data_IF_924598439264
#
_entry.id   IF_924598439264
#
_cell.length_a   1.000
_cell.length_b   1.000
_cell.length_c   1.000
_cell.angle_alpha   90.00
_cell.angle_beta   90.00
_cell.angle_gamma   90.00
#
_symmetry.space_group_name_H-M   'P 1'
#
loop_
_entity.id
_entity.type
_entity.pdbx_description
1 polymer ?
#
# COMPACT_ATOMS: atom_id res chain seq x y z
N UNK A 1 10.41 17.41 14.05
CA UNK A 1 9.01 18.22 13.52
C UNK A 1 8.62 17.65 12.02
N UNK A 2 7.00 17.36 12.43
CA UNK A 2 6.07 16.26 11.16
C UNK A 2 6.32 17.50 9.83
N UNK A 3 7.09 16.86 8.61
CA UNK A 3 7.23 17.49 7.56
C UNK A 3 5.71 17.17 6.73
N UNK A 4 4.96 16.95 7.51
CA UNK A 4 3.31 17.20 6.94
C UNK A 4 2.43 17.93 7.82
N UNK A 5 1.74 19.32 7.43
CA UNK A 5 1.52 20.31 8.12
C UNK A 5 -0.32 19.64 8.53
N UNK A 6 -0.83 18.85 7.80
CA UNK A 6 -2.02 17.86 7.88
C UNK A 6 -1.95 16.68 7.17
N UNK A 7 -2.58 15.69 8.15
CA UNK A 7 -3.01 14.14 7.33
C UNK A 7 -3.28 14.35 5.75
N UNK A 8 -1.97 14.15 5.23
CA UNK A 8 -2.35 13.74 3.30
C UNK A 8 -3.99 13.31 3.47
N UNK A 9 -4.27 12.20 3.73
CA UNK A 9 -5.47 11.29 3.57
C UNK A 9 -7.07 12.56 3.75
N UNK A 10 -6.90 13.53 5.06
CA UNK A 10 -7.99 14.44 4.72
C UNK A 10 -7.35 15.67 3.28
N UNK A 11 -6.57 15.82 3.60
CA UNK A 11 -6.07 17.35 2.32
C UNK A 11 -5.71 17.05 1.08
N UNK A 12 -5.39 15.42 0.42
CA UNK A 12 -5.65 14.83 -0.48
C UNK A 12 -6.88 14.46 -1.22
N UNK A 13 -7.48 13.68 -0.15
CA UNK A 13 -8.83 13.28 -0.76
C UNK A 13 -9.72 14.29 -1.16
N UNK A 14 -10.38 13.42 -2.74
CA UNK A 14 -11.56 14.06 -3.56
C UNK A 14 -12.54 13.94 -2.37
N UNK A 15 -13.09 15.02 -1.56
CA UNK A 15 -14.05 15.01 -0.80
C UNK A 15 -15.46 15.82 -2.10
N UNK A 16 -16.43 16.10 -1.17
CA UNK A 16 -17.59 16.78 -1.78
C UNK A 16 -17.37 18.13 -2.63
N UNK A 17 -16.69 18.90 -1.93
CA UNK A 17 -16.18 20.13 -2.54
C UNK A 17 -15.03 20.02 -3.56
N UNK A 18 -14.37 18.98 -3.54
CA UNK A 18 -13.41 18.62 -4.92
C UNK A 18 -14.01 19.28 -6.27
N UNK A 19 -12.43 20.11 -6.28
CA UNK A 19 -12.60 20.66 -8.21
C UNK A 19 -11.82 20.70 -8.89
N UNK A 20 -11.60 19.58 -10.00
CA UNK A 20 -10.51 19.16 -10.75
C UNK A 20 -10.01 20.36 -11.43
N UNK A 21 -10.96 21.14 -11.63
CA UNK A 21 -9.92 22.51 -12.60
C UNK A 21 -9.79 23.38 -11.68
N UNK A 22 -9.62 23.30 -10.14
CA UNK A 22 -8.85 24.19 -9.55
C UNK A 22 -7.68 23.49 -9.23
N UNK A 23 -7.61 22.05 -8.83
CA UNK A 23 -6.47 21.84 -8.47
C UNK A 23 -4.58 22.01 -9.35
N UNK A 24 -3.75 22.29 -8.05
CA UNK A 24 -2.67 22.16 -8.81
C UNK A 24 -1.49 20.95 -8.87
N UNK A 25 -1.41 20.25 -10.12
CA UNK A 25 -0.50 19.25 -10.24
C UNK A 25 0.64 19.10 -10.02
N UNK A 26 1.44 20.83 -9.92
CA UNK A 26 2.95 21.06 -9.82
C UNK A 26 3.11 21.38 -8.29
N UNK A 27 1.87 21.60 -6.97
CA UNK A 27 1.65 21.47 -5.54
C UNK A 27 2.48 20.38 -5.04
N UNK A 28 2.72 20.72 -3.75
CA UNK A 28 2.90 19.73 -2.39
C UNK A 28 2.20 20.29 -1.55
N UNK A 29 0.82 20.20 -1.88
CA UNK A 29 0.43 20.47 -0.61
C UNK A 29 0.26 19.38 0.85
N UNK A 30 0.44 20.56 1.99
CA UNK A 30 0.41 19.99 3.06
C UNK A 30 1.68 19.69 3.65
N UNK A 31 2.42 19.76 2.65
CA UNK A 31 4.21 19.16 2.73
C UNK A 31 4.92 20.08 2.83
N UNK A 32 5.66 20.82 4.05
CA UNK A 32 6.40 21.71 4.34
C UNK A 32 7.88 21.10 4.10
N UNK A 33 8.35 20.67 3.12
CA UNK A 33 9.48 19.81 2.87
C UNK A 33 9.58 20.28 1.51
N UNK A 34 11.04 19.85 1.41
CA UNK A 34 11.98 20.08 -0.24
C UNK A 34 11.73 18.50 -0.68
N UNK A 35 12.46 18.18 -1.84
CA UNK A 35 13.07 16.81 -2.31
C UNK A 35 13.71 16.01 -1.48
N UNK A 36 14.75 16.38 -0.80
CA UNK A 36 15.90 15.95 0.22
C UNK A 36 14.52 15.76 1.61
N UNK A 37 14.18 16.03 2.25
CA UNK A 37 13.21 16.24 3.03
C UNK A 37 12.18 14.72 3.22
N UNK A 38 11.63 14.63 1.87
CA UNK A 38 10.89 13.81 1.13
C UNK A 38 11.37 12.28 1.18
N UNK A 39 12.67 12.47 0.56
CA UNK A 39 13.63 11.37 0.21
C UNK A 39 14.33 10.65 1.52
N UNK A 40 14.45 11.46 2.67
CA UNK A 40 14.66 11.00 4.12
C UNK A 40 13.60 10.48 4.34
N UNK A 41 11.85 11.39 4.41
CA UNK A 41 10.54 10.37 5.22
C UNK A 41 10.66 9.31 4.10
N UNK A 42 10.56 8.70 3.08
CA UNK A 42 10.21 8.24 2.35
C UNK A 42 11.25 6.56 3.06
N UNK A 43 12.51 6.92 3.16
CA UNK A 43 13.46 6.04 4.45
C UNK A 43 13.00 5.43 5.24
N UNK A 44 12.21 6.76 6.33
CA UNK A 44 11.75 6.18 7.42
C UNK A 44 10.42 5.98 7.25
N UNK A 45 9.53 5.91 6.20
CA UNK A 45 8.49 5.45 6.00
C UNK A 45 8.68 4.03 5.45
N UNK A 46 9.58 3.62 4.97
CA UNK A 46 10.22 2.27 4.06
C UNK A 46 10.42 1.18 5.05
N UNK A 47 11.08 1.75 6.38
CA UNK A 47 11.22 0.70 7.50
C UNK A 47 10.08 0.32 8.15
N UNK A 48 9.03 1.27 8.58
CA UNK A 48 7.91 1.02 9.18
C UNK A 48 6.72 0.40 8.33
N UNK A 49 7.04 0.59 7.14
CA UNK A 49 5.91 0.39 6.09
C UNK A 49 6.21 -1.46 5.66
N UNK A 50 7.29 -1.31 5.38
CA UNK A 50 7.61 -3.25 5.74
C UNK A 50 7.79 -3.96 7.07
N UNK A 51 7.90 -3.99 8.27
CA UNK A 51 7.32 -4.21 8.93
C UNK A 51 5.51 -4.43 9.21
N UNK A 52 4.81 -3.48 9.30
CA UNK A 52 3.96 -3.53 9.10
C UNK A 52 2.99 -4.17 7.78
N UNK A 53 3.76 -4.37 6.97
CA UNK A 53 3.43 -5.81 5.80
C UNK A 53 4.18 -6.86 6.13
N UNK A 54 5.02 -7.01 7.10
CA UNK A 54 5.10 -8.67 7.52
C UNK A 54 4.07 -8.92 8.51
N UNK A 55 3.43 -7.91 9.17
CA UNK A 55 2.31 -8.18 10.10
C UNK A 55 1.28 -8.69 9.41
N UNK A 56 0.86 -7.94 8.49
CA UNK A 56 -0.15 -8.33 7.69
C UNK A 56 -0.10 -9.60 6.61
N UNK A 57 1.15 -9.71 6.29
CA UNK A 57 1.74 -10.96 5.64
C UNK A 57 1.52 -12.19 7.05
N UNK A 58 1.82 -12.17 8.19
CA UNK A 58 1.92 -13.25 9.45
C UNK A 58 0.89 -13.38 9.56
N UNK A 59 -0.43 -12.47 9.52
CA UNK A 59 -1.96 -12.55 10.08
C UNK A 59 -2.73 -13.18 9.17
N UNK A 60 -2.52 -12.96 7.83
CA UNK A 60 -3.24 -13.81 6.94
C UNK A 60 -2.64 -14.90 6.29
N UNK A 61 -1.58 -15.45 6.89
CA UNK A 61 -0.49 -16.67 6.94
C UNK A 61 -1.32 -17.79 8.45
N UNK A 62 -2.12 -16.61 9.06
CA UNK A 62 -2.34 -17.38 10.34
C UNK A 62 -3.83 -17.61 10.20
N UNK A 63 -4.84 -17.27 8.81
CA UNK A 63 -6.05 -17.18 9.15
C UNK A 63 -6.82 -15.96 9.48
N UNK A 64 -6.06 -14.91 9.43
CA UNK A 64 -6.71 -13.61 9.38
C UNK A 64 -6.97 -13.09 8.03
N UNK A 65 -8.31 -12.80 7.44
CA UNK A 65 -8.96 -12.11 6.50
C UNK A 65 -8.54 -10.59 5.53
N UNK A 66 -7.69 -10.20 6.49
CA UNK A 66 -7.57 -8.62 6.59
C UNK A 66 -6.79 -8.57 4.84
N UNK A 67 -6.50 -7.17 4.45
CA UNK A 67 -5.76 -6.85 3.13
C UNK A 67 -5.52 -5.54 2.59
N UNK A 68 -4.91 -5.00 1.83
CA UNK A 68 -5.34 -4.10 1.13
C UNK A 68 -4.76 -3.66 -0.21
N UNK A 69 -5.58 -3.29 -0.95
CA UNK A 69 -6.16 -2.85 -1.86
C UNK A 69 -5.48 -1.37 -2.66
N UNK A 70 -4.50 -1.08 -3.08
CA UNK A 70 -4.10 -0.01 -3.91
C UNK A 70 -4.16 0.25 -5.55
N UNK A 71 -5.80 1.18 -5.87
CA UNK A 71 -5.95 1.39 -7.03
C UNK A 71 -5.22 2.62 -7.75
N UNK A 72 -3.98 2.43 -8.23
CA UNK A 72 -3.20 3.61 -9.20
C UNK A 72 -3.09 4.07 -10.57
N UNK A 73 -3.93 5.15 -10.59
CA UNK A 73 -4.74 6.04 -12.09
C UNK A 73 -4.31 6.66 -12.41
N UNK A 74 -4.39 7.35 -13.53
CA UNK A 74 -3.77 8.51 -13.95
C UNK A 74 -3.67 7.91 -15.78
N UNK A 75 -3.17 9.46 -16.51
CA UNK A 75 -3.04 9.35 -18.08
C UNK A 75 -1.72 8.43 -18.05
N UNK A 76 -1.29 8.28 -19.45
CA UNK A 76 -0.21 7.86 -19.48
C UNK A 76 1.07 9.30 -19.65
N UNK A 77 2.44 8.41 -19.03
CA UNK A 77 2.93 9.45 -18.52
C UNK A 77 3.04 9.95 -17.06
N UNK A 78 2.16 9.93 -16.51
CA UNK A 78 1.44 10.44 -14.81
C UNK A 78 2.28 10.07 -13.81
N UNK A 79 2.70 8.54 -14.27
CA UNK A 79 4.10 7.60 -13.36
C UNK A 79 3.15 6.81 -12.11
N UNK A 80 2.52 6.03 -12.66
CA UNK A 80 1.63 4.54 -12.23
C UNK A 80 2.99 3.91 -11.74
N UNK A 81 3.45 3.46 -12.70
CA UNK A 81 4.67 2.34 -12.69
C UNK A 81 5.97 2.60 -12.16
N UNK A 82 5.74 4.19 -11.58
CA UNK A 82 6.99 4.77 -10.43
C UNK A 82 6.17 4.56 -9.46
N UNK A 83 4.94 4.48 -8.78
CA UNK A 83 4.52 3.76 -8.02
C UNK A 83 4.84 2.70 -7.28
N UNK A 84 4.55 1.52 -8.30
CA UNK A 84 4.82 0.16 -7.50
C UNK A 84 6.18 0.18 -7.67
N UNK A 85 7.25 0.34 -8.33
CA UNK A 85 8.61 0.43 -8.58
C UNK A 85 8.87 0.96 -6.63
N UNK A 86 8.89 2.40 -6.66
CA UNK A 86 9.38 2.97 -5.39
C UNK A 86 8.45 2.82 -4.25
N UNK A 87 7.05 2.48 -4.36
CA UNK A 87 6.55 2.02 -2.99
C UNK A 87 6.03 1.08 -2.29
N UNK A 88 5.74 -0.05 -3.47
CA UNK A 88 6.05 -0.92 -3.22
C UNK A 88 7.31 -1.95 -3.23
N UNK A 89 8.70 -1.27 -3.85
CA UNK A 89 9.92 -1.40 -3.98
C UNK A 89 10.53 -2.03 -2.24
N UNK A 90 9.71 -1.34 -1.10
CA UNK A 90 10.30 -0.81 0.26
C UNK A 90 9.73 -2.07 1.17
N UNK A 91 8.76 -2.93 0.39
CA UNK A 91 8.28 -4.14 1.33
C UNK A 91 8.72 -5.39 1.37
N UNK A 92 8.43 -6.28 0.99
CA UNK A 92 8.81 -8.07 0.66
C UNK A 92 8.10 -8.35 0.04
N UNK A 93 8.65 -8.54 -1.24
CA UNK A 93 7.64 -8.96 -2.57
C UNK A 93 6.70 -9.89 -2.38
N UNK A 94 6.81 -11.11 -1.76
CA UNK A 94 6.05 -12.05 -1.31
C UNK A 94 4.97 -11.46 -1.08
N UNK A 95 4.95 -10.45 0.31
CA UNK A 95 3.43 -9.67 0.31
C UNK A 95 2.69 -9.11 -0.20
N UNK A 96 3.67 -8.81 -1.70
CA UNK A 96 2.79 -7.68 -2.60
C UNK A 96 2.16 -9.02 -4.07
N UNK A 97 0.69 -8.13 -4.46
CA UNK A 97 0.45 -8.75 -5.47
C UNK A 97 0.11 -7.67 -6.56
N UNK A 98 0.63 -7.45 -7.28
CA UNK A 98 1.00 -6.67 -8.69
C UNK A 98 0.20 -7.21 -10.08
N UNK A 99 -1.09 -6.29 -10.40
CA UNK A 99 -2.09 -6.84 -11.44
C UNK A 99 -2.02 -5.39 -12.26
N UNK A 100 -1.23 -5.42 -13.78
CA UNK A 100 -1.51 -4.44 -14.36
C UNK A 100 -2.40 -4.68 -15.57
N UNK A 101 -3.39 -3.61 -15.47
CA UNK A 101 -4.69 -3.79 -16.60
C UNK A 101 -4.54 -2.82 -18.11
N UNK A 102 -4.89 -3.76 -18.53
CA UNK A 102 -4.96 -3.13 -20.51
C UNK A 102 -5.76 -3.18 -21.32
N UNK A 103 -6.15 -3.49 -22.43
CA UNK A 103 -7.03 -3.56 -23.26
C UNK A 103 -7.72 -5.28 -22.62
N UNK A 104 -8.93 -5.40 -22.49
CA UNK A 104 -9.80 -6.59 -22.82
C UNK A 104 -9.25 -7.47 -23.48
N UNK A 105 -8.73 -8.43 -22.99
CA UNK A 105 -8.82 -9.93 -24.19
C UNK A 105 -10.25 -10.46 -24.26
N UNK A 106 -10.38 -11.08 -25.43
CA UNK A 106 -11.43 -11.36 -26.13
C UNK A 106 -12.73 -12.42 -25.08
N UNK A 107 -11.81 -13.26 -24.22
CA UNK A 107 -12.28 -13.72 -23.02
C UNK A 107 -12.39 -12.74 -21.83
N UNK A 108 -11.66 -11.91 -21.55
CA UNK A 108 -12.21 -10.92 -20.23
C UNK A 108 -13.49 -10.04 -21.07
N UNK A 109 -13.62 -9.78 -22.39
CA UNK A 109 -14.41 -8.91 -23.19
C UNK A 109 -15.78 -9.61 -23.00
N UNK A 110 -15.76 -11.23 -23.08
CA UNK A 110 -16.78 -11.75 -23.20
C UNK A 110 -17.84 -11.82 -21.71
N UNK A 111 -17.03 -11.39 -20.70
CA UNK A 111 -17.49 -11.54 -19.88
C UNK A 111 -18.04 -10.04 -18.62
N UNK A 112 -18.52 -10.10 -17.71
CA UNK A 112 -19.07 -8.80 -17.26
C UNK A 112 -17.66 -7.75 -16.71
N UNK A 113 -17.07 -6.56 -16.97
CA UNK A 113 -15.89 -5.58 -16.51
C UNK A 113 -15.05 -5.96 -15.34
N UNK A 114 -16.29 -6.15 -14.37
CA UNK A 114 -15.50 -6.66 -12.96
C UNK A 114 -15.54 -7.98 -12.78
N UNK A 115 -15.43 -9.28 -13.92
CA UNK A 115 -14.81 -10.43 -13.91
C UNK A 115 -13.56 -10.41 -13.67
N UNK A 116 -12.41 -9.96 -14.49
CA UNK A 116 -11.25 -9.95 -14.85
C UNK A 116 -10.56 -9.98 -13.43
N UNK A 117 -11.34 -8.39 -12.55
CA UNK A 117 -10.89 -7.54 -11.50
C UNK A 117 -11.19 -8.18 -10.44
N UNK A 118 -11.94 -9.18 -10.14
CA UNK A 118 -11.98 -9.92 -9.05
C UNK A 118 -11.33 -10.96 -9.04
N UNK A 119 -10.69 -11.94 -9.99
CA UNK A 119 -9.64 -12.77 -10.86
C UNK A 119 -8.18 -11.98 -9.86
N UNK A 120 -8.08 -10.83 -9.96
CA UNK A 120 -6.72 -10.51 -9.36
C UNK A 120 -6.39 -9.58 -8.15
N UNK A 121 -7.52 -9.66 -7.73
CA UNK A 121 -7.67 -9.03 -6.03
C UNK A 121 -7.05 -9.76 -4.91
N UNK A 122 -6.20 -9.12 -3.99
CA UNK A 122 -5.04 -9.45 -3.45
C UNK A 122 -5.87 -10.57 -2.09
N UNK A 123 -4.78 -11.69 -2.18
CA UNK A 123 -5.64 -12.52 -1.09
C UNK A 123 -5.17 -11.88 0.53
N UNK A 124 -5.78 -12.70 1.17
CA UNK A 124 -5.22 -12.07 3.09
C UNK A 124 -3.96 -11.73 3.31
N UNK A 125 -4.00 -11.35 4.19
CA UNK A 125 -2.60 -10.99 4.27
C UNK A 125 -1.71 -10.03 3.58
N UNK A 126 -2.13 -9.84 2.20
CA UNK A 126 -1.47 -8.92 1.00
C UNK A 126 -1.79 -7.66 0.91
N UNK A 127 -1.15 -6.67 0.46
CA UNK A 127 -1.35 -5.24 -0.51
C UNK A 127 -1.05 -5.93 -1.77
N UNK A 128 -2.21 -5.71 -2.42
CA UNK A 128 -2.46 -5.78 -4.15
C UNK A 128 -2.22 -4.28 -4.67
N UNK A 129 -1.70 -4.21 -5.99
CA UNK A 129 -1.55 -2.89 -6.27
C UNK A 129 -2.41 -3.29 -7.81
N UNK A 130 -3.48 -2.31 -8.24
CA UNK A 130 -3.52 -2.04 -9.65
C UNK A 130 -3.16 -0.87 -10.53
N UNK A 131 -2.08 -1.45 -10.99
CA UNK A 131 -1.76 -0.18 -12.29
C UNK A 131 -2.64 -0.29 -13.22
N UNK A 132 -3.32 0.69 -13.36
CA UNK A 132 -5.18 0.92 -13.90
C UNK A 132 -5.96 -0.18 -13.34
N UNK A 133 -7.26 0.03 -13.82
CA UNK A 133 -8.17 -0.93 -12.95
C UNK A 133 -9.80 -0.89 -13.42
N UNK A 134 -10.59 -1.29 -12.74
CA UNK A 134 -11.88 -1.26 -12.90
C UNK A 134 -12.65 0.19 -13.45
N UNK A 135 -11.80 1.45 -13.02
CA UNK A 135 -11.86 2.15 -13.85
C UNK A 135 -11.79 2.83 -14.83
N UNK A 136 -11.10 1.92 -15.67
CA UNK A 136 -10.89 1.90 -17.07
C UNK A 136 -11.95 1.71 -17.85
N UNK A 137 -13.08 0.95 -16.99
CA UNK A 137 -14.60 0.95 -17.62
C UNK A 137 -15.43 2.27 -17.49
N UNK A 138 -15.00 3.06 -16.97
CA UNK A 138 -15.84 4.53 -16.68
C UNK A 138 -15.03 5.41 -17.70
N UNK A 139 -13.51 5.68 -17.58
CA UNK A 139 -12.85 6.67 -18.54
C UNK A 139 -12.24 6.04 -19.78
N UNK A 140 -11.70 5.33 -20.13
CA UNK A 140 -10.98 5.25 -22.00
C UNK A 140 -12.89 4.58 -22.59
N UNK A 141 -13.88 3.86 -22.18
CA UNK A 141 -14.94 3.15 -22.88
C UNK A 141 -15.63 4.50 -22.71
N UNK A 142 -15.77 5.31 -22.10
CA UNK A 142 -16.51 6.89 -21.89
C UNK A 142 -15.91 7.87 -23.28
N UNK A 143 -14.48 7.89 -22.80
CA UNK A 143 -13.65 8.77 -23.90
C UNK A 143 -13.97 8.82 -25.17
N UNK A 144 -13.58 7.28 -25.13
CA UNK A 144 -13.67 6.95 -27.10
C UNK A 144 -14.88 6.22 -27.58
N UNK A 145 -16.14 6.27 -26.32
CA UNK A 145 -17.25 5.76 -27.00
C UNK A 145 -17.59 4.61 -27.30
N UNK A 146 -16.86 3.82 -26.84
CA UNK A 146 -16.78 2.37 -26.91
C UNK A 146 -17.97 1.15 -26.86
N UNK A 147 -18.29 1.68 -25.64
CA UNK A 147 -20.21 1.88 -25.40
C UNK A 147 -21.17 2.29 -25.09
N UNK A 148 -21.93 2.50 -25.42
CA UNK A 148 -22.99 3.88 -25.04
C UNK A 148 -23.46 4.06 -23.59
N UNK A 149 -23.49 5.19 -23.46
CA UNK A 149 -23.39 6.01 -22.08
C UNK A 149 -24.39 5.59 -21.07
N UNK A 150 -25.61 4.79 -21.70
CA UNK A 150 -26.17 4.07 -20.56
C UNK A 150 -25.85 3.01 -20.17
N UNK A 151 -24.66 2.53 -20.75
CA UNK A 151 -23.96 1.06 -20.34
C UNK A 151 -22.64 1.44 -19.38
N UNK A 152 -21.82 2.63 -19.82
CA UNK A 152 -21.39 2.56 -18.91
C UNK A 152 -21.65 3.65 -17.81
N UNK A 153 -22.51 4.65 -18.15
CA UNK A 153 -22.85 5.23 -16.77
C UNK A 153 -23.24 4.33 -15.54
N UNK A 154 -24.29 3.20 -15.57
CA UNK A 154 -24.92 2.16 -14.57
C UNK A 154 -23.24 2.01 -14.10
N UNK A 155 -21.84 1.78 -14.81
CA UNK A 155 -20.90 1.29 -13.98
C UNK A 155 -20.37 2.18 -12.18
N UNK A 156 -20.87 3.33 -12.30
CA UNK A 156 -20.26 4.08 -11.44
C UNK A 156 -21.07 3.25 -9.89
N UNK A 157 -22.12 2.93 -9.69
CA UNK A 157 -22.85 2.56 -8.76
C UNK A 157 -22.67 1.24 -8.78
N UNK A 158 -22.23 0.10 -9.45
CA UNK A 158 -21.79 -1.05 -9.34
C UNK A 158 -20.29 -0.76 -8.90
N UNK A 159 -19.80 -0.13 -9.30
CA UNK A 159 -18.14 0.26 -8.73
C UNK A 159 -18.40 0.53 -7.61
N UNK A 160 -18.85 1.47 -7.48
CA UNK A 160 -19.37 1.23 -5.36
C UNK A 160 -19.40 0.38 -4.62
N UNK A 161 -20.38 -0.23 -5.43
CA UNK A 161 -21.47 -1.57 -4.42
C UNK A 161 -20.07 -2.89 -4.58
N UNK A 162 -19.10 -3.10 -5.59
CA UNK A 162 -17.94 -3.94 -5.19
C UNK A 162 -17.10 -3.15 -4.47
N UNK A 163 -16.73 -1.79 -4.42
CA UNK A 163 -15.45 -1.65 -3.34
C UNK A 163 -16.01 -1.94 -2.29
N UNK A 164 -17.46 -1.34 -1.66
CA UNK A 164 -18.06 -1.64 -0.64
C UNK A 164 -18.19 -3.59 -0.49
N UNK A 165 -18.53 -4.08 -1.21
CA UNK A 165 -18.06 -5.78 -0.63
C UNK A 165 -16.92 -6.04 -0.04
N UNK A 166 -15.79 -5.51 -1.15
CA UNK A 166 -14.29 -5.47 -0.37
C UNK A 166 -13.95 -4.83 0.67
N UNK A 167 -14.58 -3.80 1.09
CA UNK A 167 -14.33 -3.28 2.58
C UNK A 167 -14.76 -4.16 3.66
N UNK A 168 -16.26 -3.93 3.45
CA UNK A 168 -17.28 -5.37 4.33
C UNK A 168 -16.55 -6.72 4.34
N UNK A 169 -15.50 -6.74 3.31
CA UNK A 169 -14.60 -8.39 3.56
C UNK A 169 -13.09 -8.15 4.28
N UNK A 170 -13.32 -7.03 4.60
CA UNK A 170 -11.52 -6.96 5.49
C UNK A 170 -10.61 -6.37 4.24
N UNK A 171 -11.55 -6.23 3.01
CA UNK A 171 -9.99 -5.10 2.16
C UNK A 171 -10.01 -4.12 2.65
N UNK A 172 -9.05 -3.17 2.76
CA UNK A 172 -8.37 -1.61 3.32
C UNK A 172 -8.18 -1.04 1.55
N UNK A 173 -9.81 -0.10 1.40
CA UNK A 173 -9.18 0.18 -0.69
C UNK A 173 -8.77 1.76 -0.55
N UNK A 174 -7.53 1.86 -0.89
CA UNK A 174 -6.77 2.97 -1.55
C UNK A 174 -6.39 3.56 -2.82
N UNK A 175 -7.52 4.58 -3.19
CA UNK A 175 -7.43 4.89 -4.39
C UNK A 175 -6.82 6.32 -4.83
N UNK A 176 -5.72 6.14 -5.72
CA UNK A 176 -4.85 7.60 -5.89
C UNK A 176 -4.57 7.46 -7.74
N UNK A 177 -5.30 8.65 -7.99
CA UNK A 177 -4.98 8.73 -8.90
C UNK A 177 -4.16 10.13 -9.13
N UNK A 178 -3.50 9.66 -10.06
CA UNK A 178 -1.84 10.76 -10.86
C UNK A 178 -2.61 11.56 -11.44
N UNK A 179 -2.12 13.01 -11.02
CA UNK A 179 -2.89 13.68 -11.93
C UNK A 179 -1.39 14.83 -12.33
N UNK A 180 -1.55 14.83 -14.07
CA UNK A 180 -0.12 16.27 -14.18
C UNK A 180 -0.56 16.91 -14.78
N UNK A 181 0.05 17.81 -15.02
CA UNK A 181 -0.41 19.02 -16.40
C UNK A 181 0.16 18.69 -17.25
N UNK A 182 -1.13 19.09 -18.30
CA UNK A 182 -1.09 18.92 -20.11
C UNK A 182 0.62 19.28 -20.60
N UNK A 183 1.26 20.31 -19.76
CA UNK A 183 2.54 20.36 -20.59
C UNK A 183 3.23 19.66 -19.60
N UNK A 184 3.35 19.00 -18.49
CA UNK A 184 4.34 18.11 -17.77
C UNK A 184 3.98 16.48 -18.67
N UNK A 185 2.88 16.25 -18.74
CA UNK A 185 2.68 14.87 -19.60
C UNK A 185 3.54 15.29 -21.34
N UNK A 186 3.34 16.16 -22.05
CA UNK A 186 3.97 16.82 -23.14
C UNK A 186 5.66 16.44 -22.86
N UNK A 187 6.08 17.21 -21.85
CA UNK A 187 7.49 17.17 -21.43
C UNK A 187 7.85 15.85 -21.35
N UNK A 188 7.34 14.87 -20.63
CA UNK A 188 7.76 13.61 -20.60
C UNK A 188 7.62 12.33 -21.53
N UNK A 189 6.37 12.83 -22.15
CA UNK A 189 6.63 12.22 -23.80
C UNK A 189 7.66 12.65 -24.58
N UNK A 190 7.98 13.84 -24.92
CA UNK A 190 9.32 14.23 -25.30
C UNK A 190 10.22 13.67 -24.92
N UNK A 191 10.67 13.16 -23.58
CA UNK A 191 11.45 12.30 -22.97
C UNK A 191 11.84 11.13 -23.58
N UNK A 192 10.71 10.11 -23.71
CA UNK A 192 10.40 9.14 -24.22
C UNK A 192 11.14 8.99 -25.60
N UNK A 193 10.74 10.42 -26.42
CA UNK A 193 11.37 10.21 -27.51
C UNK A 193 12.43 10.58 -28.05
N UNK A 194 13.08 10.91 -26.83
CA UNK A 194 14.77 11.35 -26.85
C UNK A 194 15.70 10.36 -26.45
N UNK A 195 15.29 9.64 -25.72
CA UNK A 195 15.63 8.29 -24.95
C UNK A 195 15.11 7.05 -25.72
N UNK A 196 16.29 6.50 -26.39
CA UNK A 196 16.49 5.22 -26.90
C UNK A 196 15.85 4.13 -25.99
N UNK A 197 16.87 4.12 -24.81
CA UNK A 197 16.18 2.72 -23.49
C UNK A 197 14.60 3.07 -23.03
N UNK A 198 13.36 4.00 -23.89
CA UNK A 198 12.35 4.31 -23.09
C UNK A 198 11.12 4.47 -24.70
N UNK A 199 11.81 3.74 -26.41
CA UNK A 199 11.42 4.03 -27.01
C UNK A 199 10.02 2.54 -26.86
N UNK A 200 10.24 1.82 -26.33
CA UNK A 200 9.61 0.75 -26.07
C UNK A 200 7.81 1.56 -25.04
N UNK A 201 8.13 2.77 -24.48
CA UNK A 201 7.16 3.27 -23.84
C UNK A 201 6.75 3.87 -24.34
N UNK A 202 6.64 4.48 -25.57
CA UNK A 202 5.71 5.61 -26.39
C UNK A 202 5.24 4.67 -27.18
N UNK A 203 4.07 5.13 -27.31
CA UNK A 203 2.81 4.45 -27.99
C UNK A 203 2.65 5.93 -29.20
N UNK A 204 2.18 5.94 -30.23
CA UNK A 204 1.79 6.79 -31.47
C UNK A 204 0.72 7.21 -30.16
N UNK A 205 -0.53 6.28 -30.06
CA UNK A 205 -1.69 6.70 -29.34
C UNK A 205 -1.70 7.53 -28.16
N UNK A 206 -0.54 7.74 -27.25
CA UNK A 206 -0.13 9.00 -26.63
C UNK A 206 -0.77 10.16 -26.88
N UNK A 207 -0.67 10.67 -28.22
CA UNK A 207 -0.69 11.62 -28.87
C UNK A 207 -3.02 11.65 -29.39
N UNK A 208 -2.98 10.43 -29.41
CA UNK A 208 -4.71 10.65 -29.53
C UNK A 208 -5.22 11.10 -28.04
N UNK A 209 -4.62 9.89 -27.02
CA UNK A 209 -5.64 10.15 -25.64
C UNK A 209 -5.00 11.95 -25.47
N UNK A 210 -3.91 12.00 -25.65
CA UNK A 210 -3.74 13.81 -25.10
C UNK A 210 -4.45 14.99 -26.09
N UNK A 211 -4.95 14.34 -27.34
CA UNK A 211 -5.77 15.69 -28.12
C UNK A 211 -7.17 15.27 -27.63
N UNK A 212 -7.21 14.55 -26.51
CA UNK A 212 -8.86 14.19 -25.70
C UNK A 212 -8.55 14.29 -24.05
N UNK A 213 -7.67 15.46 -24.16
CA UNK A 213 -7.42 15.81 -22.52
C UNK A 213 -8.42 16.56 -22.08
N UNK A 214 -9.31 17.02 -22.20
CA UNK A 214 -10.56 17.96 -21.62
C UNK A 214 -11.29 17.03 -21.61
N UNK A 215 -11.58 15.99 -22.86
CA UNK A 215 -12.50 14.74 -22.09
C UNK A 215 -12.34 13.56 -21.00
N UNK A 216 -10.92 13.46 -20.98
CA UNK A 216 -10.46 12.33 -19.66
C UNK A 216 -10.16 13.86 -18.44
N UNK A 217 -10.06 14.85 -18.55
CA UNK A 217 -10.44 15.78 -17.08
C UNK A 217 -11.91 15.48 -16.56
N UNK A 218 -12.44 15.58 -17.77
CA UNK A 218 -14.04 15.64 -17.03
C UNK A 218 -14.58 13.94 -16.79
N UNK A 219 -14.12 13.08 -17.59
CA UNK A 219 -14.35 11.92 -17.11
C UNK A 219 -13.66 11.41 -15.38
N UNK A 220 -12.01 11.90 -15.41
CA UNK A 220 -11.91 11.94 -13.61
C UNK A 220 -12.55 12.57 -12.89
N UNK A 221 -12.84 13.39 -13.27
CA UNK A 221 -13.76 14.67 -12.38
C UNK A 221 -14.99 14.08 -11.96
N UNK A 222 -15.91 13.14 -12.81
CA UNK A 222 -16.84 12.36 -12.49
C UNK A 222 -16.39 11.31 -11.72
N UNK A 223 -15.34 10.33 -12.28
CA UNK A 223 -15.05 9.63 -11.32
C UNK A 223 -14.47 9.69 -9.77
N UNK A 224 -13.79 11.05 -9.52
CA UNK A 224 -14.44 11.58 -7.94
C UNK A 224 -15.40 11.63 -7.63
N UNK A 225 -16.40 12.43 -8.27
CA UNK A 225 -17.56 12.94 -7.46
C UNK A 225 -18.43 11.71 -7.20
N UNK A 226 -18.47 10.76 -8.08
CA UNK A 226 -19.47 9.64 -7.95
C UNK A 226 -19.11 8.64 -6.78
N UNK A 227 -17.57 8.04 -7.54
CA UNK A 227 -17.25 6.98 -6.27
C UNK A 227 -16.41 7.55 -5.16
N UNK A 228 -15.41 8.37 -4.66
CA UNK A 228 -14.71 9.18 -3.43
C UNK A 228 -16.02 9.13 -2.20
N UNK A 229 -15.76 7.22 -1.57
CA UNK A 229 -16.63 7.43 -0.79
C UNK A 229 -15.89 7.51 0.56
N UNK A 230 -16.44 7.41 1.44
CA UNK A 230 -15.65 6.92 3.02
C UNK A 230 -15.18 6.08 3.57
N UNK A 231 -15.59 4.65 2.86
CA UNK A 231 -15.43 3.45 3.01
C UNK A 231 -13.88 3.25 1.84
N UNK A 232 -14.15 3.56 0.69
CA UNK A 232 -13.11 3.71 -0.42
C UNK A 232 -13.24 5.16 -1.01
N UNK A 233 -12.09 6.11 -0.41
CA UNK A 233 -11.81 7.62 -1.11
C UNK A 233 -10.65 7.38 -2.07
N UNK A 234 -10.90 8.12 -2.54
CA UNK A 234 -10.23 9.10 -3.91
C UNK A 234 -9.04 9.71 -3.44
N UNK A 235 -7.68 10.10 -3.44
CA UNK A 235 -6.66 10.62 -3.24
C UNK A 235 -6.02 11.32 -4.55
N UNK A 236 -6.20 12.59 -4.49
CA UNK A 236 -6.05 13.35 -5.87
C UNK A 236 -4.74 13.28 -6.01
N UNK A 237 -3.61 12.89 -6.03
CA UNK A 237 -1.84 13.14 -5.96
C UNK A 237 -1.40 14.37 -7.13
N UNK A 238 -0.60 15.37 -6.68
CA UNK A 238 -0.21 16.05 -7.74
C UNK A 238 0.99 15.36 -7.88
N UNK A 239 1.22 15.25 -9.23
CA UNK A 239 2.00 14.06 -10.07
C UNK A 239 3.51 14.85 -10.94
N UNK A 240 3.28 15.91 -11.24
CA UNK A 240 4.43 16.55 -11.65
C UNK A 240 5.63 16.49 -11.18
N UNK A 241 6.14 16.28 -9.69
CA UNK A 241 6.92 16.73 -8.79
C UNK A 241 6.50 14.81 -8.33
N UNK A 242 7.50 14.45 -9.22
CA UNK A 242 7.70 12.57 -9.14
C UNK A 242 8.14 12.07 -7.79
N UNK A 243 8.89 13.13 -6.89
CA UNK A 243 9.20 12.74 -5.69
C UNK A 243 8.23 12.97 -4.97
N UNK A 244 7.63 14.14 -4.95
CA UNK A 244 6.24 14.40 -4.19
C UNK A 244 5.22 13.14 -4.21
N UNK A 245 4.98 13.02 -5.66
CA UNK A 245 3.82 11.86 -5.52
C UNK A 245 4.28 10.58 -4.94
N UNK A 246 5.24 10.25 -4.75
CA UNK A 246 5.87 9.03 -3.99
C UNK A 246 5.76 8.73 -1.86
N UNK A 247 6.39 10.42 -2.45
CA UNK A 247 6.02 10.35 -0.57
C UNK A 247 4.57 10.45 -0.30
N UNK A 248 3.99 11.45 -1.03
CA UNK A 248 2.23 11.48 -0.44
C UNK A 248 1.65 9.60 -0.45
N UNK A 249 2.11 8.92 -1.43
CA UNK A 249 1.42 8.16 -1.39
C UNK A 249 2.01 7.04 -0.28
N UNK A 250 3.37 7.10 -0.41
CA UNK A 250 3.70 6.62 1.18
C UNK A 250 3.47 6.70 2.22
N UNK A 251 3.15 8.16 2.51
CA UNK A 251 2.10 8.46 3.62
C UNK A 251 1.01 7.70 3.70
N UNK A 252 0.55 7.71 2.58
CA UNK A 252 -1.32 7.68 2.93
C UNK A 252 -1.02 6.07 3.26
N UNK A 253 -0.39 5.22 2.34
CA UNK A 253 -0.22 3.93 2.47
C UNK A 253 0.37 3.56 4.09
N UNK A 254 1.20 4.03 4.69
CA UNK A 254 1.43 4.01 5.48
C UNK A 254 1.07 3.93 7.03
N UNK A 255 -0.01 5.14 6.65
CA UNK A 255 -0.71 5.28 7.26
C UNK A 255 -2.18 5.02 7.62
N UNK A 256 -2.93 3.80 6.94
CA UNK A 256 -3.71 3.01 6.47
C UNK A 256 -3.05 1.87 7.26
N UNK A 257 -1.87 1.71 6.91
CA UNK A 257 -1.66 -0.06 7.18
C UNK A 257 -1.51 0.43 8.97
N UNK A 258 -1.10 1.47 9.68
CA UNK A 258 -0.77 1.64 10.82
C UNK A 258 -2.42 2.00 11.48
N UNK A 259 -3.93 2.43 10.78
CA UNK A 259 -4.45 2.01 11.40
C UNK A 259 -5.22 0.62 11.25
N UNK A 260 -5.26 -0.39 10.15
CA UNK A 260 -5.24 -1.56 9.93
C UNK A 260 -4.87 -2.22 11.19
N UNK A 261 -3.89 -1.57 11.91
CA UNK A 261 -3.25 -2.39 13.23
C UNK A 261 -2.76 -3.76 12.95
N UNK A 262 -2.77 -4.51 11.97
CA UNK A 262 -2.32 -5.95 12.14
C UNK A 262 -1.01 -6.27 13.18
N UNK A 263 -0.84 -7.48 13.76
CA UNK A 263 -0.27 -7.83 14.75
C UNK A 263 0.60 -8.76 14.21
N UNK A 264 1.57 -9.45 15.26
CA UNK A 264 2.39 -10.78 14.90
C UNK A 264 0.86 -11.73 15.66
N UNK A 265 0.66 -13.17 15.06
CA UNK A 265 0.55 -13.59 15.20
C UNK A 265 0.55 -14.97 16.44
N UNK A 266 0.03 -15.11 17.79
CA UNK A 266 0.32 -16.03 18.67
C UNK A 266 0.83 -17.52 18.09
N UNK A 267 1.49 -17.77 18.83
CA UNK A 267 2.21 -19.66 18.36
C UNK A 267 0.60 -20.49 18.29
N UNK A 268 0.47 -20.88 17.48
CA UNK A 268 -0.63 -22.37 17.67
C UNK A 268 0.22 -23.67 17.75
N UNK A 269 0.75 -23.50 18.67
CA UNK A 269 1.75 -25.09 19.42
C UNK A 269 2.39 -24.30 20.32
N UNK A 270 3.03 -25.57 21.36
CA UNK A 270 3.40 -25.03 22.93
C UNK A 270 4.91 -25.21 22.31
N UNK A 271 5.01 -23.64 22.77
CA UNK A 271 6.63 -23.32 22.77
C UNK A 271 7.83 -24.06 23.37
N UNK A 272 7.48 -24.24 24.75
CA UNK A 272 8.07 -24.76 25.51
C UNK A 272 8.44 -26.44 25.05
N UNK A 273 7.10 -26.88 24.51
CA UNK A 273 7.37 -28.35 24.07
C UNK A 273 8.79 -28.23 22.97
N UNK A 274 7.63 -27.88 21.90
CA UNK A 274 8.75 -27.41 20.64
C UNK A 274 10.50 -27.23 20.90
N UNK A 275 10.71 -26.31 22.31
CA UNK A 275 11.76 -25.89 22.35
C UNK A 275 12.90 -27.12 22.88
N UNK A 276 12.12 -28.05 23.62
CA UNK A 276 12.92 -28.94 24.44
C UNK A 276 12.83 -30.03 23.41
N UNK A 277 11.76 -30.30 22.54
CA UNK A 277 11.69 -31.46 20.90
C UNK A 277 13.29 -31.40 20.11
N UNK A 278 13.06 -29.99 19.95
CA UNK A 278 15.04 -29.08 19.19
C UNK A 278 16.13 -29.56 19.92
N UNK A 279 15.69 -28.80 21.18
CA UNK A 279 17.21 -29.11 21.77
C UNK A 279 17.84 -30.74 21.76
N UNK A 280 16.76 -31.90 22.34
CA UNK A 280 17.17 -32.52 22.35
C UNK A 280 17.95 -33.10 20.66
N UNK A 281 17.80 -32.74 19.41
CA UNK A 281 18.11 -33.08 18.46
C UNK A 281 19.35 -32.24 17.97
N UNK A 282 19.76 -31.02 18.78
CA UNK A 282 20.86 -29.98 18.75
C UNK A 282 22.54 -31.21 19.56
N UNK A 283 23.50 -30.67 19.33
CA UNK A 283 24.41 -30.38 20.86
C UNK A 283 24.46 -29.84 21.12
N UNK A 284 25.40 -30.25 22.81
CA UNK A 284 25.54 -29.07 23.99
C UNK A 284 25.68 -28.19 23.59
N UNK A 285 26.86 -28.19 22.72
CA UNK A 285 27.71 -27.08 22.66
C UNK A 285 26.80 -25.60 20.91
N UNK A 286 25.92 -26.38 20.67
CA UNK A 286 24.95 -25.66 19.88
C UNK A 286 23.78 -24.96 20.31
N UNK A 287 23.49 -25.37 21.78
CA UNK A 287 22.30 -25.48 22.62
C UNK A 287 22.91 -24.34 23.14
N UNK A 288 24.53 -24.73 23.49
CA UNK A 288 24.62 -23.36 24.62
C UNK A 288 25.45 -22.14 23.47
N UNK A 289 25.30 -22.16 22.81
CA UNK A 289 25.52 -20.72 21.51
C UNK A 289 24.08 -20.63 21.74
N UNK A 290 23.16 -21.25 21.42
CA UNK A 290 21.51 -20.37 20.92
C UNK A 290 21.24 -19.69 22.26
N UNK A 291 22.18 -20.53 23.70
CA UNK A 291 21.22 -19.64 25.14
C UNK A 291 21.98 -18.31 25.40
N UNK A 292 23.64 -18.44 24.61
CA UNK A 292 24.20 -16.87 24.79
C UNK A 292 23.61 -15.94 23.76
N UNK A 293 23.12 -16.43 22.68
CA UNK A 293 22.76 -15.25 21.62
C UNK A 293 21.16 -14.76 21.71
N UNK A 294 20.46 -15.53 22.61
CA UNK A 294 18.98 -15.65 22.50
C UNK A 294 18.37 -14.16 23.17
N UNK A 295 19.95 -13.57 24.42
CA UNK A 295 19.03 -12.21 24.80
C UNK A 295 19.16 -11.44 24.28
N UNK A 296 20.33 -11.50 23.42
CA UNK A 296 20.75 -10.01 22.74
C UNK A 296 19.48 -10.07 21.13
N UNK A 297 19.30 -11.37 20.41
CA UNK A 297 18.63 -11.47 19.16
C UNK A 297 17.26 -11.25 19.69
N UNK A 298 16.97 -11.59 20.63
CA UNK A 298 15.25 -11.02 21.57
C UNK A 298 15.08 -9.59 21.91
N UNK A 299 16.28 -9.13 22.48
CA UNK A 299 15.65 -7.64 22.77
C UNK A 299 16.45 -6.83 21.75
N UNK A 300 16.94 -6.96 20.73
CA UNK A 300 17.11 -6.09 19.59
C UNK A 300 15.96 -6.34 18.46
N UNK A 301 14.89 -7.37 19.04
CA UNK A 301 13.75 -7.62 17.83
C UNK A 301 12.37 -6.68 18.24
N UNK A 302 12.89 -6.83 20.10
CA UNK A 302 11.62 -6.14 20.66
C UNK A 302 11.76 -4.97 20.99
N UNK A 303 13.05 -4.00 20.57
CA UNK A 303 13.51 -2.83 20.80
C UNK A 303 12.85 -2.16 19.39
N UNK A 304 13.32 -3.11 18.30
CA UNK A 304 12.64 -2.50 17.40
C UNK A 304 10.94 -2.71 16.65
N UNK A 305 10.51 -3.29 17.65
CA UNK A 305 9.11 -3.44 17.26
C UNK A 305 8.46 -2.27 18.53
N UNK A 306 9.35 -2.07 18.97
CA UNK A 306 8.75 -1.06 20.11
C UNK A 306 9.03 0.76 19.47
N UNK A 307 9.87 0.74 18.69
CA UNK A 307 10.35 1.92 18.35
C UNK A 307 9.25 2.00 16.95
N UNK A 308 9.15 1.03 16.39
CA UNK A 308 8.08 0.40 15.23
C UNK A 308 6.76 1.12 15.70
N UNK A 309 6.12 0.91 16.66
CA UNK A 309 4.88 1.11 17.61
C UNK A 309 5.00 2.20 17.91
N UNK A 310 5.99 2.84 18.46
CA UNK A 310 5.70 4.41 19.38
C UNK A 310 5.49 5.12 17.91
N UNK A 311 6.13 5.16 16.69
CA UNK A 311 6.01 5.76 15.52
C UNK A 311 5.04 5.28 14.49
N UNK A 312 4.34 4.45 14.49
CA UNK A 312 2.90 4.15 14.76
C UNK A 312 1.76 4.71 15.38
N UNK A 313 2.21 4.81 16.89
CA UNK A 313 1.13 5.92 17.41
C UNK A 313 1.28 6.97 17.36
N UNK A 314 2.42 8.00 16.34
CA UNK A 314 2.39 9.23 16.53
C UNK A 314 1.73 9.34 15.35
N UNK A 315 1.32 8.33 14.22
CA UNK A 315 0.93 8.15 12.64
C UNK A 315 -0.67 7.84 12.97
N UNK A 316 -1.22 7.28 13.98
CA UNK A 316 -2.62 6.93 14.39
C UNK A 316 -3.99 7.72 14.69
N UNK A 317 -4.69 7.20 13.91
CA UNK A 317 -5.94 8.10 13.71
C UNK A 317 -6.84 8.00 14.96
N UNK A 318 -7.07 8.85 15.64
CA UNK A 318 -7.81 8.11 16.76
C UNK A 318 -7.39 7.70 17.96
N UNK A 319 -8.39 7.47 19.09
CA UNK A 319 -8.17 6.85 20.17
C UNK A 319 -7.17 5.66 19.86
N UNK A 320 -5.86 5.97 20.78
CA UNK A 320 -4.43 4.79 20.22
C UNK A 320 -5.18 3.26 21.10
N UNK A 321 -4.68 2.12 20.53
CA UNK A 321 -4.55 0.90 21.12
C UNK A 321 -4.80 0.57 22.80
N UNK A 322 -5.52 0.71 23.27
CA UNK A 322 -5.52 0.13 25.01
C UNK A 322 -4.08 -0.21 25.35
N UNK A 323 -3.72 -1.10 24.68
CA UNK A 323 -2.29 -1.50 24.44
C UNK A 323 -0.94 -0.91 24.05
N UNK A 324 -0.24 -0.48 25.08
CA UNK A 324 0.35 0.53 24.53
C UNK A 324 1.75 -0.33 24.59
N UNK A 325 3.03 0.95 24.18
CA UNK A 325 4.58 -0.07 23.93
C UNK A 325 4.54 -0.57 25.33
N UNK A 326 4.89 -0.35 26.19
CA UNK A 326 4.86 -0.87 27.88
C UNK A 326 4.72 -1.78 28.19
N UNK A 327 3.01 -2.21 27.69
CA UNK A 327 2.57 -3.59 27.58
C UNK A 327 3.05 -4.48 26.90
N UNK A 328 3.16 -4.46 25.45
CA UNK A 328 4.15 -4.82 24.68
C UNK A 328 5.45 -5.16 25.19
N UNK A 329 6.05 -4.55 25.34
CA UNK A 329 7.76 -4.65 26.18
C UNK A 329 7.45 -5.89 27.38
N UNK A 330 6.64 -5.47 28.22
CA UNK A 330 6.45 -6.13 29.47
C UNK A 330 6.13 -7.58 29.08
N UNK A 331 5.52 -8.12 28.12
CA UNK A 331 4.89 -9.14 27.37
C UNK A 331 5.85 -10.19 26.71
N UNK A 332 6.97 -9.40 26.13
CA UNK A 332 8.36 -9.69 24.86
C UNK A 332 9.09 -9.68 26.36
N UNK A 333 9.19 -9.45 27.51
CA UNK A 333 10.28 -9.62 28.52
C UNK A 333 10.17 -10.92 29.34
N UNK A 334 8.45 -11.24 29.64
CA UNK A 334 8.42 -12.32 30.04
C UNK A 334 8.46 -13.37 29.32
N UNK A 335 8.52 -13.34 27.80
CA UNK A 335 8.46 -14.29 26.94
C UNK A 335 9.83 -14.78 27.08
N UNK A 336 10.88 -14.16 27.16
CA UNK A 336 12.47 -13.95 27.15
C UNK A 336 12.91 -14.35 28.43
N UNK A 337 12.48 -14.39 29.60
CA UNK A 337 12.89 -14.68 30.77
C UNK A 337 13.08 -16.53 31.06
N UNK A 338 11.24 -17.11 30.57
CA UNK A 338 10.89 -17.89 29.79
C UNK A 338 11.93 -18.82 29.39
N UNK A 339 11.68 -18.34 28.07
CA UNK A 339 12.89 -18.72 26.95
C UNK A 339 14.50 -18.89 27.77
N UNK A 340 14.85 -18.16 28.64
CA UNK A 340 16.60 -18.04 28.98
C UNK A 340 15.92 -19.14 29.98
N UNK A 341 15.28 -19.28 31.17
CA UNK A 341 15.18 -20.29 32.09
C UNK A 341 14.98 -22.04 31.45
N UNK A 342 13.97 -22.06 30.17
CA UNK A 342 13.85 -23.15 30.03
C UNK A 342 15.48 -23.76 29.25
N UNK A 343 15.79 -22.74 28.21
CA UNK A 343 17.32 -23.24 27.77
C UNK A 343 18.62 -23.30 28.83
N UNK A 344 18.52 -22.74 30.10
CA UNK A 344 19.57 -23.02 31.04
C UNK A 344 18.94 -24.40 31.90
N UNK A 345 17.79 -24.79 31.64
CA UNK A 345 17.32 -25.97 32.23
C UNK A 345 17.53 -27.50 31.25
N UNK A 346 17.61 -26.91 30.10
CA UNK A 346 17.64 -28.04 29.04
C UNK A 346 19.37 -28.66 28.83
N UNK A 347 20.19 -27.53 29.24
CA UNK A 347 21.54 -27.28 29.37
C UNK A 347 22.11 -28.47 30.88
N UNK A 348 21.27 -28.10 31.74
CA UNK A 348 21.62 -28.63 32.81
C UNK A 348 21.30 -30.30 32.85
N UNK A 349 20.32 -31.04 31.62
CA UNK A 349 19.89 -32.04 32.02
C UNK A 349 20.88 -32.89 31.23
N UNK A 350 21.94 -32.40 30.52
CA UNK A 350 23.09 -32.90 29.75
C UNK A 350 24.11 -33.01 30.48
N UNK A 351 24.61 -32.24 31.11
CA UNK A 351 25.77 -32.46 32.02
C UNK A 351 25.75 -33.36 33.30
#
# INVERSE_FOLDING_TARGET
MSTWTTDPREALRAGPDFDLALFDPGGTPVFDGDKKDGESLMEQRGELLSELQERLYAEGRSGGTRSVLCVVQGLDTAGKGGVARHVMGMVDPQGVELRSFGVPTEEEAANHFLWRIRKALPRAGRIGVFDRSHYEDVLVQRVDSIVPEEVWRGRYDEINQFEKELVDGGTTVLKFALMVSYDEQGKRLMERLDRPDKYWKYSPGDLDTRSKWHQYQAAYADVFRLTSTEHAPWYVIPADRKWYSRVAITEIITRAMVDLGARWPEADFDVAQQRAALAATMSTEALRESLDETEDNVREAMEKSVEIREEALELHSGEPPRDNAEQQRKRWEAVLEEALAQKRQLLEERD
#
